data_IF_294702432726
#
_entry.id   IF_294702432726
#
_cell.length_a   1.000
_cell.length_b   1.000
_cell.length_c   1.000
_cell.angle_alpha   90.00
_cell.angle_beta   90.00
_cell.angle_gamma   90.00
#
_symmetry.space_group_name_H-M   'P 1'
#
loop_
_entity.id
_entity.type
_entity.pdbx_description
1 polymer ?
#
# COMPACT_ATOMS: atom_id res chain seq x y z
N UNK A 1 -17.92 36.48 -12.60
CA UNK A 1 -17.23 35.62 -11.56
C UNK A 1 -18.02 36.06 -9.90
N UNK A 2 -18.88 35.07 -9.46
CA UNK A 2 -18.93 35.62 -7.79
C UNK A 2 -20.39 35.04 -7.90
N UNK A 3 -20.86 33.71 -8.43
CA UNK A 3 -21.78 32.95 -7.91
C UNK A 3 -22.02 32.76 -6.20
N UNK A 4 -20.54 32.34 -5.31
CA UNK A 4 -20.75 32.18 -4.33
C UNK A 4 -20.54 33.26 -2.99
N UNK A 5 -20.62 34.71 -3.54
CA UNK A 5 -20.71 35.60 -3.05
C UNK A 5 -21.54 36.21 -1.99
N UNK A 6 -22.89 36.08 -2.33
CA UNK A 6 -24.45 36.21 -1.60
C UNK A 6 -24.53 34.99 -1.33
N UNK A 7 -23.67 33.62 -0.99
CA UNK A 7 -24.56 32.32 -0.22
C UNK A 7 -23.74 32.68 1.01
N UNK A 8 -24.82 32.72 1.86
CA UNK A 8 -24.54 32.73 3.61
C UNK A 8 -24.47 31.20 3.88
N UNK A 9 -23.46 30.66 4.76
CA UNK A 9 -23.69 29.15 4.76
C UNK A 9 -24.70 29.37 6.15
N UNK A 10 -24.36 29.94 7.12
CA UNK A 10 -25.58 29.97 8.03
C UNK A 10 -26.63 29.94 8.10
N UNK A 11 -27.15 31.13 5.98
CA UNK A 11 -28.83 31.00 6.36
C UNK A 11 -29.16 29.83 5.27
N UNK A 12 -28.31 29.02 4.62
CA UNK A 12 -28.43 27.71 4.60
C UNK A 12 -29.06 26.87 5.34
N UNK A 13 -28.13 26.24 6.33
CA UNK A 13 -28.44 25.69 7.32
C UNK A 13 -29.56 25.95 8.33
N UNK A 14 -29.89 27.70 8.35
CA UNK A 14 -31.19 27.69 8.66
C UNK A 14 -32.58 27.02 7.80
N UNK A 15 -32.15 27.54 6.76
CA UNK A 15 -33.49 27.04 5.74
C UNK A 15 -33.80 25.65 5.77
N UNK A 16 -32.67 24.84 5.25
CA UNK A 16 -32.59 23.26 5.77
C UNK A 16 -33.39 22.91 6.66
N UNK A 17 -32.94 23.20 8.15
CA UNK A 17 -33.71 22.78 9.29
C UNK A 17 -35.02 23.56 9.11
N UNK A 18 -35.59 25.10 8.32
CA UNK A 18 -36.62 25.27 8.29
C UNK A 18 -37.42 24.40 7.63
N UNK A 19 -37.19 23.43 6.23
CA UNK A 19 -37.68 22.81 5.60
C UNK A 19 -38.03 21.33 6.28
N UNK A 20 -36.83 21.03 6.79
CA UNK A 20 -36.90 19.76 7.74
C UNK A 20 -38.17 19.88 8.65
N UNK A 21 -38.33 21.17 9.23
CA UNK A 21 -39.52 21.29 10.18
C UNK A 21 -40.78 21.71 10.03
N UNK A 22 -40.76 21.95 8.89
CA UNK A 22 -42.14 21.49 7.71
C UNK A 22 -42.71 20.60 7.11
N UNK A 23 -42.27 19.78 6.72
CA UNK A 23 -42.26 18.67 5.98
C UNK A 23 -43.06 17.85 6.94
N UNK A 24 -44.32 16.49 6.49
CA UNK A 24 -44.57 15.77 6.96
C UNK A 24 -44.10 14.52 8.15
N UNK A 25 -44.65 13.91 9.08
CA UNK A 25 -44.23 13.27 9.71
C UNK A 25 -43.29 12.12 9.25
N UNK A 26 -44.13 11.50 7.84
CA UNK A 26 -43.52 10.46 7.41
C UNK A 26 -42.46 11.09 6.74
N UNK A 27 -42.15 11.82 5.79
CA UNK A 27 -41.11 12.72 5.07
C UNK A 27 -39.82 13.03 6.01
N UNK A 28 -40.06 13.23 7.41
CA UNK A 28 -38.83 12.75 8.13
C UNK A 28 -38.45 11.98 8.41
N UNK A 29 -39.23 11.03 9.35
CA UNK A 29 -38.95 10.17 9.84
C UNK A 29 -38.45 8.77 8.86
N UNK A 30 -38.86 8.33 7.81
CA UNK A 30 -38.40 7.48 6.57
C UNK A 30 -37.04 8.41 6.49
N UNK A 31 -36.45 9.05 5.90
CA UNK A 31 -34.86 9.24 5.63
C UNK A 31 -34.09 9.30 6.80
N UNK A 32 -34.31 9.85 7.99
CA UNK A 32 -33.69 9.85 9.80
C UNK A 32 -33.58 8.52 10.00
N UNK A 33 -35.23 7.72 10.03
CA UNK A 33 -34.82 6.19 10.24
C UNK A 33 -33.90 5.26 9.44
N UNK A 34 -33.60 5.70 7.81
CA UNK A 34 -32.85 5.21 7.17
C UNK A 34 -31.49 5.49 7.13
N UNK A 35 -31.22 6.83 7.51
CA UNK A 35 -29.76 6.97 7.90
C UNK A 35 -29.25 6.70 9.31
N UNK A 36 -29.77 6.10 10.34
CA UNK A 36 -29.63 5.80 11.67
C UNK A 36 -29.26 3.84 11.20
N UNK A 37 -30.33 3.58 10.09
CA UNK A 37 -29.84 2.34 9.49
C UNK A 37 -28.85 1.77 8.98
N UNK A 38 -28.45 2.47 8.10
CA UNK A 38 -27.41 2.48 7.52
C UNK A 38 -25.89 2.38 7.86
N UNK A 39 -26.50 3.71 8.97
CA UNK A 39 -24.94 3.99 10.00
C UNK A 39 -25.04 2.37 11.23
N UNK A 40 -26.10 2.21 11.51
CA UNK A 40 -26.28 0.80 12.46
C UNK A 40 -25.48 -0.51 11.75
N UNK A 41 -25.49 -0.70 10.68
CA UNK A 41 -25.47 -1.82 9.85
C UNK A 41 -24.15 -1.52 9.47
N UNK A 42 -23.42 -0.05 8.95
CA UNK A 42 -21.62 0.05 9.06
C UNK A 42 -20.98 -0.51 10.43
N UNK A 43 -21.75 0.05 11.64
CA UNK A 43 -21.08 -0.14 12.80
C UNK A 43 -21.35 -1.83 13.40
N UNK A 44 -22.25 -2.38 12.78
CA UNK A 44 -22.12 -3.76 13.17
C UNK A 44 -21.15 -4.54 12.07
N UNK A 45 -21.11 -4.18 11.64
CA UNK A 45 -19.93 -4.69 10.40
C UNK A 45 -18.98 -4.84 10.87
N UNK A 46 -18.46 -3.70 11.43
CA UNK A 46 -16.83 -3.71 11.88
C UNK A 46 -16.82 -4.36 13.28
N UNK A 47 -17.96 -4.67 14.08
CA UNK A 47 -17.97 -5.05 15.31
C UNK A 47 -18.18 -6.73 14.99
N UNK A 48 -18.62 -7.28 13.79
CA UNK A 48 -18.62 -8.59 13.50
C UNK A 48 -17.41 -9.10 12.76
N UNK A 49 -16.97 -8.01 11.79
CA UNK A 49 -15.60 -8.40 11.05
C UNK A 49 -14.34 -8.32 12.26
N UNK A 50 -14.08 -8.05 12.97
CA UNK A 50 -13.36 -7.97 14.46
C UNK A 50 -13.42 -8.85 14.84
N UNK A 51 -14.55 -10.61 14.57
CA UNK A 51 -14.61 -11.21 15.06
C UNK A 51 -14.72 -12.78 14.38
N UNK A 52 -15.16 -12.15 12.89
CA UNK A 52 -15.21 -13.40 12.12
C UNK A 52 -13.74 -13.74 11.39
N UNK A 53 -13.21 -12.57 10.57
CA UNK A 53 -12.31 -12.38 10.51
C UNK A 53 -10.77 -11.94 10.88
N UNK A 54 -10.69 -11.67 12.28
CA UNK A 54 -9.44 -11.99 12.99
C UNK A 54 -9.09 -13.62 12.83
N UNK A 55 -8.80 -13.65 10.91
CA UNK A 55 -7.55 -14.78 11.15
C UNK A 55 -6.68 -13.90 11.73
N UNK A 56 -6.30 -14.79 13.19
CA UNK A 56 -4.95 -14.32 13.48
C UNK A 56 -3.77 -14.58 12.66
N UNK A 57 -3.49 -13.66 12.11
CA UNK A 57 -2.07 -13.66 11.57
C UNK A 57 -1.36 -14.88 12.23
N UNK A 58 -1.22 -16.35 11.56
CA UNK A 58 -0.47 -17.06 12.35
C UNK A 58 0.68 -16.67 12.05
N UNK A 59 1.28 -15.86 13.00
CA UNK A 59 2.98 -15.79 13.05
C UNK A 59 3.69 -17.56 12.36
N UNK A 60 3.93 -16.93 10.87
CA UNK A 60 4.26 -17.86 10.39
C UNK A 60 5.35 -18.56 11.13
N UNK A 61 5.19 -20.00 12.05
CA UNK A 61 5.84 -20.83 12.43
C UNK A 61 7.58 -20.35 12.10
N UNK A 62 8.48 -19.66 12.90
CA UNK A 62 9.45 -19.31 12.66
C UNK A 62 10.50 -20.38 12.55
N UNK A 63 9.94 -21.37 11.59
CA UNK A 63 11.11 -22.51 12.30
C UNK A 63 12.29 -22.06 12.03
N UNK A 64 13.07 -21.77 13.15
CA UNK A 64 14.73 -21.28 13.12
C UNK A 64 15.60 -22.55 12.68
N UNK A 65 15.69 -23.24 11.82
CA UNK A 65 16.40 -24.88 11.41
C UNK A 65 17.93 -23.51 11.07
N UNK A 66 18.56 -23.70 12.50
CA UNK A 66 20.07 -24.30 12.74
C UNK A 66 20.25 -24.84 11.86
N UNK A 67 20.82 -24.48 10.13
CA UNK A 67 21.54 -25.62 9.29
C UNK A 67 23.03 -25.16 9.12
N UNK A 68 23.35 -24.47 9.79
CA UNK A 68 24.94 -23.63 10.49
C UNK A 68 25.88 -24.50 11.17
N UNK A 69 27.34 -25.63 10.48
CA UNK A 69 27.66 -25.47 11.94
C UNK A 69 28.74 -24.70 12.53
N UNK A 70 28.98 -24.88 13.76
CA UNK A 70 29.43 -23.91 14.61
C UNK A 70 31.38 -23.77 14.22
N UNK A 71 31.50 -24.35 13.68
CA UNK A 71 33.27 -24.40 12.79
C UNK A 71 33.19 -23.66 11.76
N UNK A 72 31.87 -23.07 10.96
CA UNK A 72 31.87 -22.35 9.86
C UNK A 72 33.37 -20.87 10.27
N UNK A 73 33.57 -20.45 8.99
CA UNK A 73 34.90 -19.87 8.77
C UNK A 73 34.09 -17.96 8.67
N UNK A 74 34.75 -17.21 8.83
CA UNK A 74 33.81 -15.86 8.41
C UNK A 74 33.88 -15.57 6.23
N UNK A 75 34.90 -16.23 6.09
CA UNK A 75 34.82 -16.85 4.52
C UNK A 75 33.96 -17.36 3.32
N UNK A 76 33.72 -18.43 4.18
CA UNK A 76 32.67 -19.64 4.05
C UNK A 76 31.14 -18.27 4.11
N UNK A 77 31.30 -17.58 5.49
CA UNK A 77 29.78 -16.45 5.14
C UNK A 77 29.94 -15.72 4.31
N UNK A 78 30.48 -15.07 4.15
CA UNK A 78 30.65 -14.15 2.94
C UNK A 78 30.48 -14.45 1.33
N UNK A 79 30.92 -15.72 1.01
CA UNK A 79 30.63 -16.29 0.15
C UNK A 79 29.06 -16.67 -0.39
N UNK A 80 29.04 -17.41 0.72
CA UNK A 80 27.06 -17.66 0.82
C UNK A 80 26.10 -16.34 0.82
N UNK A 81 26.76 -15.52 1.73
CA UNK A 81 25.89 -14.35 1.48
C UNK A 81 25.75 -13.77 0.11
N UNK A 82 27.25 -13.51 -0.52
CA UNK A 82 27.03 -13.20 -2.07
C UNK A 82 26.33 -14.13 -3.14
N UNK A 83 26.37 -15.48 -2.83
CA UNK A 83 25.52 -16.17 -3.54
C UNK A 83 23.48 -16.29 -2.86
N UNK A 84 23.44 -15.89 -2.31
CA UNK A 84 22.32 -15.71 -1.70
C UNK A 84 21.71 -14.25 -2.22
N UNK A 85 22.65 -13.62 -1.99
CA UNK A 85 22.45 -11.91 -3.17
C UNK A 85 22.38 -12.22 -4.51
N UNK A 86 22.79 -12.91 -5.20
CA UNK A 86 22.91 -13.36 -6.71
C UNK A 86 21.60 -13.93 -6.56
N UNK A 87 21.15 -14.67 -6.07
CA UNK A 87 19.77 -15.29 -6.60
C UNK A 87 18.71 -14.56 -6.04
N UNK A 88 18.92 -13.11 -5.14
CA UNK A 88 17.95 -12.64 -4.86
C UNK A 88 18.18 -11.44 -6.05
N UNK A 89 19.31 -10.63 -6.78
CA UNK A 89 19.18 -9.55 -7.53
C UNK A 89 18.75 -10.69 -8.74
N UNK A 90 18.84 -11.75 -9.08
CA UNK A 90 18.32 -12.47 -10.30
C UNK A 90 17.04 -12.60 -10.93
N UNK A 91 16.28 -12.39 -9.12
CA UNK A 91 14.70 -12.65 -8.94
C UNK A 91 14.18 -10.93 -8.92
N UNK A 92 14.96 -9.96 -8.59
CA UNK A 92 14.88 -8.59 -8.63
C UNK A 92 14.82 -8.08 -10.11
N UNK A 93 15.66 -8.61 -11.07
CA UNK A 93 15.99 -8.70 -12.38
C UNK A 93 14.87 -8.38 -13.28
N UNK A 94 14.49 -9.54 -12.90
CA UNK A 94 13.46 -10.49 -13.44
C UNK A 94 12.00 -9.78 -13.28
N UNK A 95 11.80 -9.28 -11.87
CA UNK A 95 10.83 -8.50 -11.64
C UNK A 95 10.43 -6.94 -12.11
N UNK A 96 12.25 -6.47 -11.67
CA UNK A 96 11.90 -5.39 -12.50
C UNK A 96 11.12 -5.47 -14.31
N UNK A 97 11.95 -6.24 -14.49
CA UNK A 97 11.89 -6.52 -16.71
C UNK A 97 10.13 -6.63 -16.91
N UNK A 98 9.61 -7.20 -15.83
CA UNK A 98 8.08 -7.98 -16.10
C UNK A 98 7.27 -6.52 -15.70
N UNK A 99 7.55 -5.51 -14.65
CA UNK A 99 7.03 -4.46 -13.96
C UNK A 99 7.16 -3.61 -15.59
N UNK A 100 8.51 -3.46 -16.14
CA UNK A 100 8.90 -2.50 -17.14
C UNK A 100 8.14 -2.89 -18.33
N UNK A 101 7.63 -3.96 -18.54
CA UNK A 101 6.71 -4.38 -19.57
C UNK A 101 5.17 -4.00 -19.59
N UNK A 102 4.82 -3.90 -18.12
CA UNK A 102 3.59 -3.89 -17.93
C UNK A 102 3.53 -2.52 -17.86
N UNK A 103 4.24 -1.41 -17.40
CA UNK A 103 4.50 -0.02 -17.98
C UNK A 103 4.47 0.41 -19.12
N UNK A 104 5.00 -0.10 -20.11
CA UNK A 104 4.69 -0.13 -21.75
C UNK A 104 3.46 -0.40 -21.87
N UNK A 105 2.98 -1.16 -21.77
CA UNK A 105 1.88 -1.94 -22.03
C UNK A 105 0.50 -1.33 -21.31
N UNK A 106 0.68 -0.58 -20.16
CA UNK A 106 -0.20 1.05 -19.99
C UNK A 106 0.12 2.40 -20.18
N UNK A 107 1.02 2.00 -21.68
CA UNK A 107 1.22 3.92 -22.16
C UNK A 107 1.97 4.95 -20.86
N UNK A 108 3.03 3.65 -20.30
CA UNK A 108 3.63 4.64 -19.14
C UNK A 108 5.13 4.97 -20.01
N UNK A 109 5.97 5.92 -20.17
CA UNK A 109 7.67 5.83 -20.73
C UNK A 109 8.36 5.64 -19.34
N UNK A 110 8.84 4.13 -19.83
CA UNK A 110 9.65 3.54 -18.33
C UNK A 110 11.20 4.05 -18.65
N UNK A 111 11.06 4.41 -19.93
CA UNK A 111 12.71 4.77 -20.13
C UNK A 111 13.04 5.86 -19.75
N UNK A 112 12.47 6.89 -19.30
CA UNK A 112 11.82 8.26 -18.71
C UNK A 112 12.34 7.93 -17.70
N UNK A 113 11.67 7.45 -17.06
CA UNK A 113 11.25 6.87 -15.17
C UNK A 113 13.24 6.41 -15.00
N UNK A 114 13.69 5.21 -15.88
CA UNK A 114 14.82 5.00 -15.81
C UNK A 114 15.96 5.78 -15.50
N UNK A 115 16.20 6.73 -16.65
CA UNK A 115 16.99 8.11 -16.74
C UNK A 115 16.91 9.03 -15.57
N UNK A 116 15.70 9.28 -15.31
CA UNK A 116 15.72 9.91 -13.97
C UNK A 116 16.10 9.06 -12.84
N UNK A 117 15.80 7.85 -12.67
CA UNK A 117 16.42 7.40 -11.54
C UNK A 117 17.90 6.73 -11.15
N UNK A 118 18.33 7.18 -12.32
CA UNK A 118 19.80 6.78 -12.57
C UNK A 118 20.31 8.07 -12.30
N UNK A 119 19.96 9.15 -12.45
CA UNK A 119 20.18 10.59 -12.76
C UNK A 119 20.22 11.05 -10.76
N UNK A 120 19.58 10.68 -10.26
CA UNK A 120 19.31 10.75 -9.06
C UNK A 120 20.10 9.77 -8.25
N UNK A 121 20.20 8.40 -8.36
CA UNK A 121 21.42 7.45 -7.92
C UNK A 121 22.43 8.42 -7.91
N UNK A 122 23.03 8.32 -9.22
CA UNK A 122 24.27 9.52 -9.24
C UNK A 122 24.41 10.32 -8.26
N UNK A 123 23.12 11.53 -8.39
CA UNK A 123 23.47 12.69 -7.20
C UNK A 123 23.41 12.13 -5.88
N UNK A 124 23.10 10.49 -5.35
CA UNK A 124 23.17 10.47 -4.18
C UNK A 124 24.32 10.12 -3.89
N UNK A 125 25.61 9.68 -4.79
CA UNK A 125 26.84 8.90 -4.70
C UNK A 125 26.67 7.47 -4.39
N UNK A 126 25.70 6.72 -4.56
CA UNK A 126 25.64 5.42 -4.74
C UNK A 126 26.97 4.65 -4.95
N UNK A 127 27.72 4.03 -4.66
CA UNK A 127 28.49 2.93 -5.24
C UNK A 127 28.12 1.67 -5.30
N UNK A 128 28.55 1.15 -6.32
CA UNK A 128 28.05 -0.25 -6.74
C UNK A 128 29.26 -0.90 -6.26
N UNK A 129 29.34 -2.29 -5.31
CA UNK A 129 29.98 -2.69 -4.73
C UNK A 129 29.95 -3.78 -5.93
N UNK A 130 31.72 -4.24 -5.90
CA UNK A 130 32.13 -5.15 -6.66
C UNK A 130 31.69 -6.64 -6.59
N UNK A 131 31.22 -7.54 -6.57
CA UNK A 131 30.61 -9.09 -6.33
C UNK A 131 32.23 -9.40 -6.64
N UNK A 132 33.31 -10.57 -5.77
CA UNK A 132 33.70 -11.48 -5.75
C UNK A 132 33.10 -12.31 -6.92
N UNK A 133 34.62 -12.45 -7.62
CA UNK A 133 34.64 -13.71 -9.17
C UNK A 133 34.27 -15.29 -8.20
N UNK A 134 33.30 -15.94 -9.41
CA UNK A 134 33.52 -17.39 -9.35
C UNK A 134 32.33 -17.94 -7.95
N UNK A 135 31.01 -16.44 -8.05
CA UNK A 135 29.56 -17.52 -7.45
C UNK A 135 28.83 -18.37 -8.43
N UNK A 136 28.21 -18.94 -7.75
CA UNK A 136 27.26 -19.90 -8.33
C UNK A 136 25.94 -19.23 -8.54
N UNK A 137 25.58 -18.73 -9.45
CA UNK A 137 23.90 -18.25 -9.74
C UNK A 137 23.80 -18.78 -11.48
#
# INVERSE_FOLDING_TARGET
MGLLKDVSVTGGVGDLWAVIRQGEPGERLLPAVLAIVCTSIILILFVMDSKVNTYTYVPQEVIYVQNWSIDRTDEEILIDRWEVQCLKDKRDAKRREAMKTLGRMSGMDVDEIEREAEADRLARGEIEVERPAGLTC
#
